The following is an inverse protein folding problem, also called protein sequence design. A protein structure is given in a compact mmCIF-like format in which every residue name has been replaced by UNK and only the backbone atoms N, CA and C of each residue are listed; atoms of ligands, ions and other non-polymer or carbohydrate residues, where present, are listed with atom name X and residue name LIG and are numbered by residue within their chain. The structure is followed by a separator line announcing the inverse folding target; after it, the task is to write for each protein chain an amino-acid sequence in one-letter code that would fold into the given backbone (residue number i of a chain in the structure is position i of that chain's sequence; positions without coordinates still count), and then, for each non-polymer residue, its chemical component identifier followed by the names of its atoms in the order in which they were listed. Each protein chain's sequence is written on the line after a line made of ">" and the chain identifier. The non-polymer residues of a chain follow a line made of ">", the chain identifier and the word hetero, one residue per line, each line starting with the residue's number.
data_IF_242832069767
#
_entry.id   IF_242832069767
#
_cell.length_a   1.000
_cell.length_b   1.000
_cell.length_c   1.000
_cell.angle_alpha   90.00
_cell.angle_beta   90.00
_cell.angle_gamma   90.00
#
_symmetry.space_group_name_H-M   'P 1'
#
loop_
_entity.id
_entity.type
_entity.pdbx_description
1 polymer ?
#
# COMPACT_ATOMS: atom_id res chain seq x y z
N UNK A 1 -14.98 -13.86 9.38
CA UNK A 1 -15.49 -12.54 9.92
C UNK A 1 -14.20 -11.35 9.95
N UNK A 2 -14.43 -10.41 9.58
CA UNK A 2 -13.12 -9.64 9.26
C UNK A 2 -12.62 -9.25 10.36
N UNK A 3 -11.44 -9.12 10.97
CA UNK A 3 -10.76 -8.95 11.97
C UNK A 3 -11.17 -9.45 13.37
N UNK A 4 -11.00 -10.57 12.89
CA UNK A 4 -11.59 -11.78 13.98
C UNK A 4 -10.18 -11.42 15.17
N UNK A 5 -10.58 -12.08 16.53
CA UNK A 5 -9.19 -11.59 17.40
C UNK A 5 -8.16 -12.49 17.06
N UNK A 6 -8.16 -13.93 15.91
CA UNK A 6 -7.14 -14.27 15.45
C UNK A 6 -6.17 -13.77 14.65
N UNK A 7 -6.85 -13.33 13.54
CA UNK A 7 -6.62 -12.28 12.48
C UNK A 7 -5.44 -11.18 13.04
N UNK A 8 -6.44 -10.38 14.23
CA UNK A 8 -5.65 -9.29 14.94
C UNK A 8 -4.23 -9.54 15.91
N UNK A 9 -4.18 -11.11 16.58
CA UNK A 9 -3.48 -11.46 17.44
C UNK A 9 -2.16 -11.70 16.34
N UNK A 10 -2.44 -12.39 15.13
CA UNK A 10 -1.54 -12.96 14.33
C UNK A 10 -0.73 -11.86 13.65
N UNK A 11 -1.32 -10.56 13.01
CA UNK A 11 -0.93 -9.72 12.40
C UNK A 11 0.11 -8.91 13.46
N UNK A 12 -0.13 -9.18 14.65
CA UNK A 12 0.46 -8.31 15.49
C UNK A 12 2.00 -9.02 15.88
N UNK A 13 2.14 -10.80 15.77
CA UNK A 13 2.85 -11.11 16.05
C UNK A 13 3.76 -11.25 14.99
N UNK A 14 3.45 -11.26 13.51
CA UNK A 14 4.08 -10.61 12.76
C UNK A 14 4.47 -9.47 12.29
N UNK A 15 4.14 -8.44 12.91
CA UNK A 15 4.61 -7.24 12.67
C UNK A 15 5.52 -6.84 13.80
N UNK A 16 5.85 -7.61 14.50
CA UNK A 16 7.15 -7.89 16.00
C UNK A 16 7.89 -8.78 15.70
N UNK A 17 7.70 -9.19 14.77
CA UNK A 17 8.59 -10.57 13.85
C UNK A 17 9.77 -9.58 13.06
N UNK A 18 8.55 -8.88 12.36
CA UNK A 18 9.13 -7.95 11.14
C UNK A 18 10.51 -6.69 11.91
N UNK A 19 10.14 -6.23 12.86
CA UNK A 19 10.98 -5.14 14.06
C UNK A 19 11.82 -5.83 14.23
N UNK A 20 11.90 -7.16 14.83
CA UNK A 20 12.61 -7.59 15.49
C UNK A 20 13.98 -7.83 14.01
N UNK A 21 13.15 -8.22 13.00
CA UNK A 21 14.04 -8.82 11.74
C UNK A 21 14.83 -7.41 11.18
N UNK A 22 14.18 -6.25 11.35
CA UNK A 22 14.94 -5.37 10.51
C UNK A 22 15.90 -4.41 11.31
N UNK A 23 15.64 -4.70 12.89
CA UNK A 23 17.11 -4.06 14.09
C UNK A 23 17.70 -4.88 13.97
N UNK A 24 17.91 -6.36 13.50
CA UNK A 24 19.26 -6.85 13.15
C UNK A 24 19.65 -6.94 11.96
N UNK A 25 18.89 -6.27 10.49
CA UNK A 25 19.93 -5.92 9.15
C UNK A 25 20.45 -4.84 9.68
N UNK A 26 21.92 -4.73 9.79
CA UNK A 26 22.91 -3.31 9.20
C UNK A 26 22.47 -2.66 8.16
N UNK A 27 22.07 -3.67 6.59
CA UNK A 27 21.34 -2.85 5.50
C UNK A 27 20.19 -2.64 5.75
N UNK A 28 20.03 -1.52 4.74
CA UNK A 28 18.80 -1.03 4.80
C UNK A 28 18.12 -1.60 3.41
N UNK A 29 18.10 -2.17 2.56
CA UNK A 29 17.59 -3.12 1.68
C UNK A 29 17.12 -4.36 2.20
N UNK A 30 18.01 -4.73 3.07
CA UNK A 30 17.75 -6.53 3.49
C UNK A 30 16.64 -6.36 4.86
N UNK A 31 16.25 -4.88 5.22
CA UNK A 31 14.97 -4.79 5.94
C UNK A 31 14.21 -4.80 5.09
N UNK A 32 12.99 -5.12 6.36
CA UNK A 32 11.27 -4.99 5.40
C UNK A 32 10.51 -4.13 4.96
N UNK A 33 10.98 -2.74 6.27
CA UNK A 33 10.29 -1.47 5.92
C UNK A 33 8.89 -1.65 6.15
N UNK A 34 8.11 -2.95 7.01
CA UNK A 34 6.74 -2.49 6.65
C UNK A 34 6.33 -1.25 7.26
N UNK A 35 4.88 -1.09 6.69
CA UNK A 35 3.99 0.08 7.54
C UNK A 35 3.96 -0.07 8.71
N UNK A 36 3.58 1.03 9.43
CA UNK A 36 3.49 0.99 11.49
C UNK A 36 1.79 0.48 11.07
N UNK A 37 1.49 -0.06 12.60
CA UNK A 37 0.04 -0.62 12.69
C UNK A 37 -1.11 0.19 12.78
N UNK A 38 -0.99 1.58 12.86
CA UNK A 38 -1.62 2.22 12.91
C UNK A 38 -2.25 2.74 11.55
N UNK A 39 -1.28 3.08 10.65
CA UNK A 39 -1.41 3.20 9.28
C UNK A 39 -1.82 2.07 8.71
N UNK A 40 -1.66 0.68 8.42
CA UNK A 40 -2.32 -0.43 8.53
C UNK A 40 -3.76 -0.35 8.46
N UNK A 41 -4.05 0.05 9.76
CA UNK A 41 -5.72 0.08 10.15
C UNK A 41 -6.49 1.07 9.24
N UNK A 42 -6.03 2.29 9.33
CA UNK A 42 -6.28 3.36 8.99
C UNK A 42 -6.33 3.31 7.43
N UNK A 43 -5.76 2.30 6.54
CA UNK A 43 -5.52 2.20 5.34
C UNK A 43 -7.00 0.94 5.36
N UNK A 44 -7.14 0.14 6.06
CA UNK A 44 -8.02 -0.70 6.20
C UNK A 44 -9.23 -0.76 6.10
N UNK A 45 -9.29 0.67 7.29
CA UNK A 45 -10.95 1.62 7.66
C UNK A 45 -11.40 2.23 6.32
N UNK A 46 -9.83 2.96 5.40
CA UNK A 46 -10.39 3.73 4.47
C UNK A 46 -11.45 3.05 3.42
N UNK A 47 -10.71 1.99 2.64
CA UNK A 47 -11.13 0.08 2.12
C UNK A 47 -12.57 0.19 2.47
N UNK A 48 -12.91 0.11 3.30
CA UNK A 48 -14.07 -0.27 4.01
C UNK A 48 -15.11 0.75 3.59
N UNK A 49 -14.65 2.30 4.56
CA UNK A 49 -15.74 2.96 4.10
C UNK A 49 -16.21 3.96 2.76
N UNK A 50 -14.79 3.90 1.91
CA UNK A 50 -14.94 3.35 0.19
C UNK A 50 -15.95 2.66 0.14
N UNK A 51 -16.42 1.59 0.17
CA UNK A 51 -15.97 0.41 -0.70
C UNK A 51 -15.48 0.10 -1.88
N UNK A 52 -14.14 0.70 -1.34
CA UNK A 52 -13.24 -0.20 -2.80
C UNK A 52 -13.34 -1.17 -3.28
N UNK A 53 -13.58 -1.84 -4.77
CA UNK A 53 -13.55 -3.03 -5.44
C UNK A 53 -12.48 -3.22 -6.07
N UNK A 54 -11.45 -2.36 -6.45
CA UNK A 54 -10.29 -2.69 -7.58
C UNK A 54 -9.17 -1.82 -6.46
N UNK A 55 -8.17 -2.40 -5.70
CA UNK A 55 -7.47 -1.97 -5.10
C UNK A 55 -6.02 -2.45 -5.30
N UNK A 56 -4.43 -1.51 -5.47
CA UNK A 56 -3.79 -2.03 -6.13
C UNK A 56 -2.51 -0.94 -4.83
N UNK A 57 -1.74 -2.12 -4.59
CA UNK A 57 -0.85 -1.78 -3.74
C UNK A 57 0.57 -1.60 -4.63
N UNK A 58 1.57 -0.73 -4.37
CA UNK A 58 2.78 -1.35 -4.98
C UNK A 58 4.06 -0.87 -3.57
N UNK A 59 4.69 -1.84 -3.39
CA UNK A 59 5.56 -2.33 -2.28
C UNK A 59 5.14 -3.29 -1.58
N UNK A 60 4.48 -4.10 -1.81
CA UNK A 60 4.44 -5.54 -0.70
C UNK A 60 5.06 -5.93 0.23
N UNK A 61 6.70 -5.60 -0.19
CA UNK A 61 7.44 -6.31 1.12
C UNK A 61 6.93 -7.58 1.53
N UNK A 62 6.86 -8.11 2.93
CA UNK A 62 6.72 -8.86 3.69
C UNK A 62 5.06 -8.90 4.15
N UNK A 63 4.12 -7.99 3.28
CA UNK A 63 3.05 -7.99 2.99
C UNK A 63 2.03 -7.06 4.21
N UNK A 64 2.67 -6.97 5.00
CA UNK A 64 1.96 -6.59 6.03
C UNK A 64 0.88 -5.20 5.88
N UNK A 65 0.93 -4.54 5.30
CA UNK A 65 -0.36 -3.87 5.00
C UNK A 65 -0.88 -4.38 4.25
N UNK A 66 -0.39 -5.26 3.22
CA UNK A 66 -1.25 -6.21 1.94
C UNK A 66 -2.47 -7.50 2.54
N UNK A 67 -1.94 -8.04 4.42
CA UNK A 67 -2.62 -8.37 4.83
C UNK A 67 -4.68 -7.73 5.94
N UNK A 68 -3.76 -6.01 5.81
CA UNK A 68 -5.07 -5.29 6.34
C UNK A 68 -5.76 -4.95 5.77
N UNK A 69 -5.16 -4.54 3.85
CA UNK A 69 -6.11 -4.50 2.61
C UNK A 69 -6.35 -5.62 2.43
N UNK A 70 -6.24 -6.71 2.57
CA UNK A 70 -7.12 -8.14 2.56
C UNK A 70 -8.46 -8.34 3.00
N UNK A 71 -7.98 -8.22 4.63
CA UNK A 71 -9.36 -8.34 5.23
C UNK A 71 -10.43 -7.53 5.22
N UNK A 72 -9.63 -6.26 4.57
CA UNK A 72 -10.76 -5.36 4.10
C UNK A 72 -11.42 -5.62 2.79
N UNK A 73 -10.66 -5.88 2.02
CA UNK A 73 -11.11 -6.31 0.65
C UNK A 73 -12.53 -7.54 0.84
N UNK A 74 -12.10 -8.69 1.76
CA UNK A 74 -13.23 -9.34 2.00
C UNK A 74 -14.38 -9.42 2.14
N UNK A 75 -14.76 -8.12 3.03
CA UNK A 75 -15.48 -7.19 3.15
C UNK A 75 -16.29 -6.59 2.79
N UNK A 76 -15.73 -5.90 1.54
CA UNK A 76 -15.82 -5.07 0.34
C UNK A 76 -16.59 -6.03 -0.58
N UNK A 77 -15.83 -7.21 -1.04
CA UNK A 77 -15.97 -7.80 -1.93
C UNK A 77 -15.43 -7.22 -3.13
N UNK A 78 -13.69 -7.18 -2.93
CA UNK A 78 -12.62 -6.21 -3.56
C UNK A 78 -12.11 -7.44 -3.99
N UNK A 79 -10.82 -7.07 -5.38
CA UNK A 79 -9.67 -7.60 -5.13
C UNK A 79 -8.52 -7.01 -4.93
N UNK A 80 -7.51 -6.93 -4.70
CA UNK A 80 -6.09 -6.51 -4.36
C UNK A 80 -5.28 -6.75 -5.66
N UNK A 81 -4.52 -6.09 -6.29
CA UNK A 81 -3.51 -6.14 -6.93
C UNK A 81 -2.40 -5.69 -6.25
N UNK A 82 -1.38 -6.27 -6.01
CA UNK A 82 -0.02 -5.81 -5.00
C UNK A 82 0.68 -6.59 -5.60
N UNK A 83 1.88 -5.18 -6.04
CA UNK A 83 3.16 -5.54 -6.56
C UNK A 83 4.40 -5.22 -6.33
N UNK A 84 5.67 -6.35 -6.02
CA UNK A 84 6.73 -6.73 -5.33
C UNK A 84 7.66 -7.21 -6.17
N UNK A 85 9.21 -6.31 -6.34
CA UNK A 85 9.98 -6.60 -7.15
C UNK A 85 10.66 -8.20 -6.83
N UNK A 86 10.71 -8.56 -5.25
CA UNK A 86 11.45 -9.34 -4.49
C UNK A 86 10.76 -10.57 -4.90
N UNK A 87 10.89 -11.56 -5.52
CA UNK A 87 9.65 -12.87 -5.45
C UNK A 87 9.81 -13.33 -4.34
N UNK A 88 11.13 -13.76 -3.27
CA UNK A 88 10.91 -13.99 -1.72
C UNK A 88 10.03 -13.22 -0.94
N UNK A 89 10.37 -12.03 -0.83
CA UNK A 89 9.26 -11.28 -0.35
C UNK A 89 7.90 -11.37 -0.32
N UNK A 90 7.98 -11.28 -1.87
CA UNK A 90 6.35 -11.92 -2.41
C UNK A 90 5.80 -12.89 -2.16
N UNK A 91 6.48 -14.23 -2.31
CA UNK A 91 6.22 -15.30 -1.55
C UNK A 91 6.34 -15.34 0.17
N UNK A 92 6.66 -14.73 0.56
CA UNK A 92 6.84 -14.96 2.22
C UNK A 92 5.15 -14.01 2.55
N UNK A 93 4.58 -12.85 1.60
CA UNK A 93 3.63 -12.11 2.07
C UNK A 93 2.44 -13.30 1.63
N UNK A 94 2.95 -14.23 0.38
CA UNK A 94 1.87 -15.08 0.08
C UNK A 94 1.38 -16.38 0.76
N UNK A 95 2.31 -16.77 1.66
CA UNK A 95 2.37 -17.81 2.64
C UNK A 95 1.56 -17.09 3.67
N UNK A 96 1.79 -16.09 4.62
CA UNK A 96 0.77 -14.61 5.58
C UNK A 96 -0.31 -14.77 4.99
N UNK A 97 -0.73 -14.78 3.84
CA UNK A 97 -2.09 -14.48 3.51
C UNK A 97 -2.89 -15.95 3.66
N UNK A 98 -2.41 -16.94 3.06
CA UNK A 98 -2.54 -18.62 2.83
C UNK A 98 -3.00 -18.69 4.57
N UNK A 99 -2.19 -18.57 5.55
CA UNK A 99 -2.23 -18.92 6.91
C UNK A 99 -3.24 -17.75 7.41
N UNK A 100 -3.69 -16.79 6.92
CA UNK A 100 -4.70 -15.77 7.36
C UNK A 100 -5.89 -16.20 6.50
N UNK A 101 -5.94 -17.20 5.53
CA UNK A 101 -7.36 -17.01 4.77
C UNK A 101 -8.00 -15.98 3.98
N UNK A 102 -6.59 -15.11 3.74
CA UNK A 102 -6.80 -13.86 2.91
C UNK A 102 -6.60 -13.63 1.36
N UNK A 103 -6.11 -15.09 1.13
CA UNK A 103 -5.41 -14.93 -0.28
C UNK A 103 -6.11 -15.19 -1.42
N UNK A 104 -7.46 -15.58 -0.90
CA UNK A 104 -8.55 -15.39 -2.31
C UNK A 104 -8.71 -14.26 -2.85
N UNK A 105 -8.36 -13.00 -1.99
CA UNK A 105 -9.09 -11.39 -2.96
C UNK A 105 -7.28 -11.19 -3.55
N UNK A 106 -6.27 -11.77 -3.08
CA UNK A 106 -4.92 -11.02 -3.43
C UNK A 106 -4.54 -11.54 -4.82
N UNK A 107 -4.18 -10.89 -5.86
CA UNK A 107 -3.61 -10.88 -6.78
C UNK A 107 -1.96 -10.55 -6.44
N UNK A 108 -0.97 -11.52 -6.45
CA UNK A 108 0.57 -11.42 -5.91
C UNK A 108 1.35 -10.88 -7.72
N UNK A 109 1.74 -9.89 -8.14
CA UNK A 109 2.37 -9.52 -9.10
C UNK A 109 4.01 -9.41 -9.21
N UNK A 110 5.10 -10.50 -9.59
CA UNK A 110 6.31 -10.12 -8.95
C UNK A 110 6.91 -9.67 -10.29
N UNK A 111 7.15 -7.97 -10.47
CA UNK A 111 7.58 -7.32 -11.65
C UNK A 111 7.50 -5.86 -10.92
N UNK A 112 8.83 -5.40 -11.67
CA UNK A 112 9.06 -4.03 -11.68
C UNK A 112 7.75 -3.40 -11.90
N UNK A 113 7.80 -2.41 -10.36
CA UNK A 113 6.25 -1.60 -10.81
C UNK A 113 6.31 -0.21 -11.81
N UNK A 114 7.37 0.38 -12.25
CA UNK A 114 7.28 0.66 -13.23
C UNK A 114 6.74 0.31 -14.74
N UNK A 115 7.18 -1.19 -14.91
CA UNK A 115 6.97 -2.55 -15.73
C UNK A 115 4.89 -2.34 -15.43
N UNK A 116 4.85 -3.06 -14.71
CA UNK A 116 3.50 -2.79 -13.94
C UNK A 116 2.58 -2.06 -14.66
N UNK A 117 2.63 -0.69 -14.17
CA UNK A 117 2.43 0.80 -14.56
C UNK A 117 1.91 0.84 -16.00
N UNK A 118 2.84 0.21 -16.99
CA UNK A 118 3.08 0.68 -17.95
C UNK A 118 1.91 0.05 -18.97
N UNK A 119 2.25 -1.14 -18.57
CA UNK A 119 1.23 -2.51 -19.05
C UNK A 119 0.00 -2.83 -18.41
N UNK A 120 -0.82 -2.02 -17.49
CA UNK A 120 -1.88 -2.06 -17.25
C UNK A 120 -2.67 -0.85 -17.66
N UNK A 121 -4.14 -1.46 -18.11
CA UNK A 121 -5.08 -0.20 -18.22
C UNK A 121 -6.03 -0.14 -17.08
N UNK A 122 -5.93 -1.37 -15.86
CA UNK A 122 -7.05 -1.02 -14.76
C UNK A 122 -7.00 0.32 -14.32
N UNK A 123 -8.31 0.22 -13.38
CA UNK A 123 -8.52 1.45 -12.92
C UNK A 123 -9.24 1.18 -11.33
N UNK A 124 -8.33 1.82 -10.43
CA UNK A 124 -8.39 1.39 -9.13
C UNK A 124 -9.15 2.54 -8.13
N UNK A 125 -9.90 2.02 -7.31
CA UNK A 125 -10.29 2.75 -6.21
C UNK A 125 -9.65 2.82 -5.07
N UNK A 126 -8.96 2.25 -4.76
CA UNK A 126 -7.57 2.36 -3.95
C UNK A 126 -6.44 2.66 -4.20
N UNK A 127 -5.41 3.14 -4.58
CA UNK A 127 -4.08 3.05 -4.33
C UNK A 127 -3.39 3.11 -3.02
N UNK A 128 -2.16 2.25 -2.95
CA UNK A 128 -1.18 2.84 -2.05
C UNK A 128 0.21 2.68 -2.63
N UNK A 129 0.80 3.26 -2.94
CA UNK A 129 2.25 3.86 -2.66
C UNK A 129 3.12 3.45 -1.86
N UNK A 130 3.71 2.44 -1.58
CA UNK A 130 4.92 2.27 -0.63
C UNK A 130 5.78 1.40 -0.96
N UNK A 131 6.90 2.23 -2.14
CA UNK A 131 7.83 1.48 -2.84
C UNK A 131 9.36 2.74 -3.26
N UNK A 132 10.44 2.43 -3.39
CA UNK A 132 11.62 3.43 -3.59
C UNK A 132 10.72 4.91 -4.18
N UNK A 133 11.10 5.49 -3.26
CA UNK A 133 10.45 6.98 -3.44
C UNK A 133 11.34 7.69 -4.74
N UNK A 134 12.44 7.51 -5.40
CA UNK A 134 13.02 7.99 -6.22
C UNK A 134 12.68 7.42 -7.68
N UNK A 135 11.51 6.67 -7.70
CA UNK A 135 10.66 6.47 -8.49
C UNK A 135 9.26 7.14 -8.42
N UNK A 136 9.35 7.77 -7.50
CA UNK A 136 7.67 8.08 -7.64
C UNK A 136 6.88 9.51 -9.03
N UNK A 137 7.87 9.62 -8.97
CA UNK A 137 8.01 11.24 -9.70
C UNK A 137 7.82 10.44 -11.22
N UNK A 138 8.16 9.28 -11.56
CA UNK A 138 8.17 7.80 -13.06
C UNK A 138 6.98 7.36 -12.85
N UNK A 139 6.82 7.07 -11.30
CA UNK A 139 5.22 6.26 -11.26
C UNK A 139 3.90 7.22 -11.55
N UNK A 140 3.87 8.47 -11.07
CA UNK A 140 2.54 9.32 -11.33
C UNK A 140 2.00 9.55 -12.59
N UNK A 141 2.24 9.98 -13.53
CA UNK A 141 2.02 10.18 -14.80
C UNK A 141 0.36 8.43 -15.13
N UNK A 142 1.03 7.47 -14.49
CA UNK A 142 0.69 6.49 -14.85
C UNK A 142 -0.35 6.41 -13.58
N UNK A 143 -0.17 6.13 -12.29
CA UNK A 143 -1.28 6.39 -11.11
C UNK A 143 -1.85 7.51 -11.45
N UNK A 144 -2.41 8.85 -11.41
CA UNK A 144 -3.41 9.88 -11.91
C UNK A 144 -3.99 9.73 -13.27
N UNK A 145 -3.64 8.33 -13.77
CA UNK A 145 -4.83 7.81 -15.12
C UNK A 145 -5.21 6.66 -14.54
N UNK A 146 -4.65 5.77 -13.50
CA UNK A 146 -5.47 4.58 -12.92
C UNK A 146 -6.33 5.11 -11.74
N UNK A 147 -6.85 6.28 -10.65
CA UNK A 147 -7.19 6.61 -10.00
C UNK A 147 -8.55 7.02 -10.93
N UNK A 148 -9.90 6.15 -10.26
CA UNK A 148 -10.98 6.38 -10.53
C UNK A 148 -11.16 7.84 -10.37
N UNK A 149 -11.82 8.53 -11.21
CA UNK A 149 -11.90 9.93 -10.63
C UNK A 149 -13.19 10.24 -9.45
N UNK A 150 -14.26 9.40 -9.53
CA UNK A 150 -15.37 9.84 -8.72
C UNK A 150 -15.46 9.26 -7.23
N UNK A 151 -14.16 8.26 -6.78
CA UNK A 151 -14.24 8.10 -5.46
C UNK A 151 -12.92 7.85 -5.52
N UNK A 152 -12.07 7.83 -6.35
CA UNK A 152 -10.30 7.34 -6.44
C UNK A 152 -10.16 7.95 -5.30
N UNK A 153 -8.98 7.34 -4.12
CA UNK A 153 -8.34 7.96 -3.10
C UNK A 153 -6.67 6.75 -3.49
N UNK A 154 -6.01 7.92 -3.72
CA UNK A 154 -4.54 7.58 -3.88
C UNK A 154 -3.89 7.92 -2.25
N UNK A 155 -3.39 6.67 -1.63
CA UNK A 155 -2.29 7.18 0.18
C UNK A 155 -0.87 6.74 -0.53
N UNK A 156 -0.01 7.76 -0.01
CA UNK A 156 1.68 7.39 -0.10
C UNK A 156 2.04 7.64 1.20
N UNK A 157 2.85 6.51 1.75
CA UNK A 157 3.69 6.54 2.89
C UNK A 157 4.68 7.27 2.71
N UNK A 158 5.16 6.90 4.46
CA UNK A 158 6.79 7.53 4.58
C UNK A 158 7.01 8.91 3.97
N UNK A 159 6.15 9.75 4.10
CA UNK A 159 6.05 11.39 3.72
C UNK A 159 6.39 12.60 4.54
N UNK A 160 6.44 11.72 5.71
CA UNK A 160 7.17 12.56 7.25
C UNK A 160 8.12 11.90 7.13
N UNK A 161 8.01 10.93 7.73
CA UNK A 161 9.64 10.49 7.94
C UNK A 161 10.94 10.55 6.69
N UNK A 162 10.63 10.64 5.55
CA UNK A 162 11.61 10.33 4.77
C UNK A 162 10.85 12.05 3.78
N UNK A 163 11.03 12.98 4.46
CA UNK A 163 9.94 14.28 3.85
C UNK A 163 11.13 14.69 2.46
N UNK A 164 12.01 14.72 2.92
CA UNK A 164 12.99 15.74 1.87
C UNK A 164 13.08 14.67 0.22
N UNK A 165 12.72 13.20 0.49
CA UNK A 165 12.84 12.42 -0.62
C UNK A 165 11.41 12.31 -1.63
N UNK A 166 10.46 12.87 -0.96
CA UNK A 166 9.47 12.94 -1.70
C UNK A 166 8.91 14.10 -1.89
N UNK A 167 9.51 15.31 -1.59
CA UNK A 167 9.55 16.44 -1.46
C UNK A 167 8.82 17.13 -2.98
N UNK A 168 9.58 16.82 -4.18
CA UNK A 168 9.64 16.66 -5.25
C UNK A 168 8.34 16.38 -5.86
N UNK A 169 7.91 14.92 -5.48
CA UNK A 169 6.54 13.88 -5.81
C UNK A 169 5.17 14.89 -5.31
N UNK A 170 5.46 15.43 -4.18
CA UNK A 170 4.45 16.24 -3.00
C UNK A 170 4.13 17.61 -3.41
N UNK A 171 5.17 18.02 -4.29
CA UNK A 171 4.50 19.31 -4.63
C UNK A 171 4.57 19.87 -6.10
N UNK A 172 4.82 18.47 -7.11
CA UNK A 172 4.33 17.93 -8.29
C UNK A 172 2.46 17.79 -8.17
N UNK A 173 2.05 17.06 -7.13
CA UNK A 173 1.10 16.61 -7.00
C UNK A 173 -0.12 17.93 -6.46
N UNK A 174 0.82 18.20 -5.46
CA UNK A 174 -0.07 19.71 -4.81
C UNK A 174 -0.64 20.81 -6.00
N UNK A 175 0.84 21.15 -6.97
CA UNK A 175 0.51 21.58 -7.72
C UNK A 175 -0.67 21.47 -9.02
N UNK A 176 -0.89 20.51 -9.31
CA UNK A 176 -2.31 19.79 -10.20
C UNK A 176 -3.76 20.39 -9.48
N UNK A 177 -4.18 20.75 -10.01
CA UNK A 177 -5.54 21.83 -9.63
C UNK A 177 -6.66 20.73 -9.23
N UNK A 178 -6.41 19.44 -10.24
CA UNK A 178 -7.18 18.36 -9.98
C UNK A 178 -7.93 17.58 -8.81
N UNK A 179 -6.34 17.88 -8.18
CA UNK A 179 -6.70 16.91 -6.47
C UNK A 179 -6.86 18.01 -5.62
N UNK A 180 -7.41 17.43 -4.48
CA UNK A 180 -7.38 17.54 -3.23
C UNK A 180 -6.74 16.99 -2.57
N UNK A 181 -5.87 17.24 -1.80
CA UNK A 181 -4.29 16.74 -1.16
C UNK A 181 -4.88 17.18 0.50
N UNK A 182 -4.62 16.08 1.45
CA UNK A 182 -3.80 16.58 2.73
C UNK A 182 -2.58 15.22 3.38
N UNK A 183 -2.42 16.09 3.96
CA UNK A 183 -1.25 14.56 4.72
C UNK A 183 -1.83 14.72 6.28
N UNK A 184 -1.96 13.57 6.51
CA UNK A 184 -1.84 13.14 8.15
C UNK A 184 -0.70 12.62 8.80
N UNK A 185 -0.35 13.15 9.94
CA UNK A 185 0.73 12.60 11.17
C UNK A 185 0.42 11.42 11.51
N UNK A 186 0.49 10.37 11.07
CA UNK A 186 0.20 9.03 11.03
C UNK A 186 1.07 7.78 10.82
N UNK A 187 1.58 7.52 11.32
CA UNK A 187 2.77 6.69 11.94
C UNK A 187 3.57 7.26 10.73
N UNK A 188 4.83 7.11 10.05
CA UNK A 188 5.55 7.36 8.99
C UNK A 188 5.57 8.82 8.44
N UNK A 189 3.86 9.20 8.19
CA UNK A 189 3.29 10.12 8.14
C UNK A 189 2.43 9.73 6.36
N UNK A 190 1.16 9.72 5.75
CA UNK A 190 0.47 9.57 5.05
C UNK A 190 -0.06 10.74 4.21
N UNK A 191 0.19 10.48 3.16
CA UNK A 191 -0.17 11.64 1.88
C UNK A 191 -0.94 10.97 1.22
N UNK A 192 -2.38 11.76 1.65
CA UNK A 192 -3.79 11.26 0.27
C UNK A 192 -3.95 12.23 -0.08
N UNK A 193 -4.36 11.74 -1.56
CA UNK A 193 -5.03 12.48 -2.42
C UNK A 193 -6.43 11.12 -3.11
N UNK A 194 -7.06 13.35 -3.61
CA UNK A 194 -8.13 12.53 -4.28
C UNK A 194 -8.39 13.20 -5.52
N UNK A 195 -9.09 13.38 -6.24
CA UNK A 195 -10.00 14.11 -7.43
C UNK A 195 -10.57 14.87 -6.87
N UNK A 196 -10.77 16.72 -7.21
CA UNK A 196 -11.72 17.21 -6.86
C UNK A 196 -12.84 17.34 -7.39
N UNK A 197 -13.42 16.85 -8.18
CA UNK A 197 -14.57 16.65 -8.60
C UNK A 197 -15.52 17.81 -9.31
#
# INVERSE_FOLDING_TARGET
>A
MSLSPEFLKRVNELYRSFIKHDASQPDRLSRYRNIEPESAQYLAMLVRIQQSKQILEIGTSTGYSTLWLADAAQVTSAKITTVEIDPKRAAQASLFAKELAVDDVIDFQVVDALDFLKNTNQKFYFILLDAERDAYLDYWPYLQNMLVQTNGVLVVDNVISHATEVKSFISLVKGDTRFLTTTLALGAGLFVVIFKN
#
